data_IF_772470825632
#
_entry.id   IF_772470825632
#
_cell.length_a   1.000
_cell.length_b   1.000
_cell.length_c   1.000
_cell.angle_alpha   90.00
_cell.angle_beta   90.00
_cell.angle_gamma   90.00
#
_symmetry.space_group_name_H-M   'P 1'
#
loop_
_entity.id
_entity.type
_entity.pdbx_description
1 polymer ?
#
# COMPACT_ATOMS: atom_id res chain seq x y z
N UNK A 1 16.41 -5.42 -44.21
CA UNK A 1 15.93 -4.86 -42.87
C UNK A 1 15.75 -5.45 -41.83
N UNK A 2 16.41 -6.76 -41.85
CA UNK A 2 15.44 -7.94 -40.73
C UNK A 2 16.36 -8.11 -39.61
N UNK A 3 17.20 -7.57 -39.85
CA UNK A 3 18.51 -7.82 -38.74
C UNK A 3 18.08 -6.61 -37.48
N UNK A 4 17.63 -5.66 -38.00
CA UNK A 4 16.97 -4.61 -36.94
C UNK A 4 15.78 -4.87 -35.98
N UNK A 5 15.25 -5.36 -36.98
CA UNK A 5 13.93 -6.01 -36.60
C UNK A 5 14.06 -7.31 -35.17
N UNK A 6 15.54 -7.85 -35.78
CA UNK A 6 15.44 -9.21 -34.59
C UNK A 6 15.95 -8.15 -33.19
N UNK A 7 17.08 -7.23 -33.48
CA UNK A 7 18.00 -6.60 -32.30
C UNK A 7 16.58 -6.00 -31.51
N UNK A 8 15.59 -5.40 -32.41
CA UNK A 8 14.57 -5.11 -31.37
C UNK A 8 13.68 -5.86 -30.69
N UNK A 9 12.96 -6.95 -31.56
CA UNK A 9 12.35 -7.81 -30.75
C UNK A 9 13.19 -8.72 -29.64
N UNK A 10 14.44 -8.88 -29.41
CA UNK A 10 15.04 -9.16 -28.41
C UNK A 10 15.44 -8.01 -27.15
N UNK A 11 15.20 -6.94 -27.84
CA UNK A 11 15.67 -5.57 -26.61
C UNK A 11 14.25 -5.96 -26.03
N UNK A 12 13.22 -6.20 -26.71
CA UNK A 12 11.77 -5.72 -26.37
C UNK A 12 11.29 -6.89 -25.33
N UNK A 13 12.04 -8.28 -25.56
CA UNK A 13 11.66 -9.96 -25.23
C UNK A 13 12.38 -9.79 -23.44
N UNK A 14 13.83 -8.69 -23.17
CA UNK A 14 14.87 -8.63 -22.23
C UNK A 14 13.98 -7.41 -21.41
N UNK A 15 13.83 -6.61 -22.14
CA UNK A 15 12.46 -5.36 -21.27
C UNK A 15 11.23 -5.65 -20.58
N UNK A 16 10.36 -6.50 -20.94
CA UNK A 16 9.12 -7.07 -20.65
C UNK A 16 9.32 -7.85 -19.27
N UNK A 17 10.12 -8.32 -18.94
CA UNK A 17 10.34 -8.61 -17.23
C UNK A 17 10.40 -7.42 -16.24
N UNK A 18 11.22 -6.52 -16.72
CA UNK A 18 11.13 -5.46 -15.94
C UNK A 18 9.89 -4.07 -16.36
N UNK A 19 9.16 -4.39 -16.48
CA UNK A 19 8.07 -3.62 -17.03
C UNK A 19 6.87 -4.59 -16.64
N UNK A 20 7.21 -6.04 -15.90
CA UNK A 20 5.85 -6.60 -15.55
C UNK A 20 5.49 -5.71 -13.96
N UNK A 21 4.43 -5.96 -13.73
CA UNK A 21 4.19 -5.16 -12.05
C UNK A 21 4.36 -6.64 -11.45
N UNK A 22 5.36 -6.56 -10.24
CA UNK A 22 6.19 -7.76 -9.53
C UNK A 22 4.71 -8.08 -8.28
N UNK A 23 4.05 -8.86 -8.30
CA UNK A 23 3.57 -9.19 -7.17
C UNK A 23 4.31 -9.00 -5.75
N UNK A 24 4.43 -7.91 -5.13
CA UNK A 24 4.92 -7.71 -4.10
C UNK A 24 4.59 -8.26 -3.20
N UNK A 25 5.16 -9.93 -2.95
CA UNK A 25 4.86 -10.65 -2.26
C UNK A 25 5.19 -10.48 -0.52
N UNK A 26 4.14 -9.46 -0.59
CA UNK A 26 4.12 -8.82 1.11
C UNK A 26 3.30 -7.81 0.88
N UNK A 27 3.08 -7.15 -0.31
CA UNK A 27 2.05 -5.98 -0.49
C UNK A 27 0.65 -5.76 0.10
N UNK A 28 0.02 -6.60 0.79
CA UNK A 28 -1.35 -6.77 2.09
C UNK A 28 -0.65 -6.69 3.17
N UNK A 29 -0.08 -7.98 3.61
CA UNK A 29 0.49 -8.67 4.72
C UNK A 29 1.48 -7.02 5.62
N UNK A 30 2.43 -7.07 4.56
CA UNK A 30 3.25 -5.70 4.82
C UNK A 30 2.68 -4.59 5.53
N UNK A 31 1.61 -4.29 4.76
CA UNK A 31 0.72 -2.94 4.94
C UNK A 31 -0.12 -3.41 6.04
N UNK A 32 -0.93 -4.26 6.18
CA UNK A 32 -1.26 -4.54 7.84
C UNK A 32 -0.16 -4.51 9.04
N UNK A 33 1.14 -5.02 8.76
CA UNK A 33 1.85 -5.25 10.22
C UNK A 33 1.95 -3.52 9.98
N UNK A 34 2.49 -2.92 8.91
CA UNK A 34 3.02 -1.60 9.39
C UNK A 34 1.30 -0.65 9.52
N UNK A 35 0.02 -1.01 9.48
CA UNK A 35 -0.98 -0.11 10.03
C UNK A 35 -0.68 -0.72 10.98
N UNK A 36 -0.45 -2.06 12.04
CA UNK A 36 -0.84 -2.04 13.45
C UNK A 36 0.44 -1.49 14.07
N UNK A 37 1.77 -1.27 13.26
CA UNK A 37 3.23 -0.75 13.99
C UNK A 37 2.35 0.45 14.43
N UNK A 38 2.03 1.29 13.73
CA UNK A 38 1.25 2.83 13.51
C UNK A 38 0.68 2.86 14.51
N UNK A 39 -0.02 1.84 14.64
CA UNK A 39 -1.24 1.77 15.72
C UNK A 39 -1.16 1.55 17.17
N UNK A 40 -0.28 0.57 17.56
CA UNK A 40 0.24 0.45 18.78
C UNK A 40 1.65 1.90 18.98
N UNK A 41 2.23 2.44 18.20
CA UNK A 41 2.83 3.46 18.08
C UNK A 41 2.05 4.86 18.68
N UNK A 42 0.42 4.88 18.00
CA UNK A 42 -0.10 6.19 18.39
C UNK A 42 -0.86 5.37 19.74
N UNK A 43 -1.30 4.43 20.37
CA UNK A 43 -2.01 3.74 21.52
C UNK A 43 -0.71 3.97 22.89
N UNK A 44 0.49 3.97 22.57
CA UNK A 44 1.41 4.23 23.55
C UNK A 44 1.81 5.66 23.73
N UNK A 45 1.61 6.61 22.60
CA UNK A 45 1.75 8.11 22.70
C UNK A 45 0.39 8.28 23.60
N UNK A 46 -0.59 8.07 23.07
CA UNK A 46 -1.98 8.49 23.82
C UNK A 46 -2.03 7.85 25.45
N UNK A 47 -1.37 6.68 26.08
CA UNK A 47 -1.23 6.39 27.39
C UNK A 47 -0.09 7.34 28.13
N UNK A 48 1.17 7.75 27.00
CA UNK A 48 1.76 8.72 27.99
C UNK A 48 1.36 10.34 28.17
N UNK A 49 0.68 10.45 27.05
CA UNK A 49 -0.07 11.99 27.20
C UNK A 49 -1.25 11.73 28.39
N UNK A 50 -2.24 11.01 28.15
CA UNK A 50 -3.23 10.96 29.56
C UNK A 50 -2.52 10.54 30.62
N UNK A 51 -1.14 9.52 31.31
CA UNK A 51 -0.51 10.08 32.10
C UNK A 51 0.47 11.34 32.24
N UNK A 52 0.28 12.24 31.78
CA UNK A 52 0.66 13.57 31.53
C UNK A 52 2.49 13.80 31.89
N UNK A 53 2.82 12.24 30.53
CA UNK A 53 4.34 12.39 30.57
C UNK A 53 4.54 12.62 29.27
N UNK A 54 3.72 12.87 28.18
CA UNK A 54 3.73 13.54 26.63
C UNK A 54 2.99 14.42 26.60
N UNK A 55 3.36 15.32 25.59
CA UNK A 55 3.09 17.03 24.97
C UNK A 55 2.12 16.58 24.37
N UNK A 56 1.00 17.13 24.48
CA UNK A 56 -0.11 17.44 23.67
C UNK A 56 -0.15 17.49 22.26
N UNK A 57 0.92 18.03 21.62
CA UNK A 57 1.46 18.09 20.39
C UNK A 57 2.02 16.92 19.61
N UNK A 58 2.48 15.95 20.67
CA UNK A 58 2.98 14.45 20.08
C UNK A 58 1.73 13.57 19.99
N UNK A 59 0.83 14.36 20.70
CA UNK A 59 -0.64 13.40 20.52
C UNK A 59 -1.06 13.86 18.98
N UNK A 60 -1.12 15.17 18.89
CA UNK A 60 -1.87 15.97 17.15
C UNK A 60 -0.82 14.87 16.45
N UNK A 61 0.10 15.04 16.40
CA UNK A 61 1.72 14.38 15.49
C UNK A 61 0.89 12.62 14.98
N UNK A 62 0.81 12.01 16.02
CA UNK A 62 0.45 10.56 15.99
C UNK A 62 -0.79 10.59 15.93
N UNK A 63 -1.80 11.23 16.11
CA UNK A 63 -3.40 11.24 15.27
C UNK A 63 -3.20 11.28 13.25
N UNK A 64 -2.35 12.27 13.28
CA UNK A 64 -2.39 13.16 11.98
C UNK A 64 -1.61 11.67 11.12
N UNK A 65 -0.50 11.06 11.81
CA UNK A 65 0.08 9.90 10.96
C UNK A 65 -0.74 8.90 11.14
N UNK A 66 -1.84 8.64 12.02
CA UNK A 66 -2.86 7.42 11.85
C UNK A 66 -4.02 7.52 11.22
N UNK A 67 -4.26 8.78 10.81
CA UNK A 67 -5.74 9.85 9.63
C UNK A 67 -4.82 8.95 8.28
N UNK A 68 -4.07 9.06 7.95
CA UNK A 68 -3.37 8.97 6.94
C UNK A 68 -3.52 7.24 6.54
N UNK A 69 -3.22 6.51 7.65
CA UNK A 69 -2.97 5.19 7.62
C UNK A 69 -4.30 4.53 7.20
N UNK A 70 -5.22 4.94 7.96
CA UNK A 70 -7.00 4.37 7.93
C UNK A 70 -7.41 4.78 6.40
N UNK A 71 -7.10 6.42 5.86
CA UNK A 71 -7.68 6.81 4.41
C UNK A 71 -6.93 6.09 3.87
N UNK A 72 -6.13 5.69 3.81
CA UNK A 72 -5.09 4.42 2.77
C UNK A 72 -5.76 2.86 2.74
N UNK A 73 -6.29 2.28 3.72
CA UNK A 73 -6.87 1.38 4.30
C UNK A 73 -8.19 1.07 3.42
N UNK A 74 -9.28 2.43 3.87
CA UNK A 74 -10.26 2.49 3.18
C UNK A 74 -10.22 2.90 1.33
N UNK A 75 -9.36 3.44 0.86
CA UNK A 75 -9.22 3.29 -0.26
C UNK A 75 -9.15 1.73 -0.78
N UNK A 76 -7.81 1.03 -0.28
CA UNK A 76 -7.72 -0.28 -0.47
C UNK A 76 -8.77 -0.91 -0.21
N UNK A 77 -9.29 -0.77 0.46
CA UNK A 77 -11.01 -1.50 0.99
C UNK A 77 -11.77 -1.39 -0.37
N UNK A 78 -11.97 -0.36 -0.92
CA UNK A 78 -12.68 0.12 -2.20
C UNK A 78 -12.19 -0.38 -3.08
N UNK A 79 -10.85 -0.72 -3.73
CA UNK A 79 -10.37 -0.83 -4.73
C UNK A 79 -10.15 -2.66 -5.01
N UNK A 80 -10.64 -3.52 -3.44
CA UNK A 80 -10.77 -4.70 -3.73
C UNK A 80 -12.34 -4.62 -3.95
N UNK A 81 -13.59 -4.06 -3.25
CA UNK A 81 -14.77 -4.25 -3.54
C UNK A 81 -14.88 -3.95 -5.19
N UNK A 82 -14.29 -2.62 -5.89
CA UNK A 82 -14.44 -2.65 -6.93
C UNK A 82 -14.23 -3.31 -8.06
N UNK A 83 -12.90 -3.94 -8.00
CA UNK A 83 -12.54 -5.50 -8.24
C UNK A 83 -12.98 -6.32 -8.56
N UNK A 84 -13.84 -7.14 -7.20
CA UNK A 84 -14.57 -7.86 -7.23
C UNK A 84 -16.07 -7.73 -7.86
N UNK A 85 -16.66 -6.72 -8.04
CA UNK A 85 -17.76 -6.14 -8.69
C UNK A 85 -17.46 -6.22 -10.06
N UNK A 86 -16.46 -6.02 -10.67
CA UNK A 86 -16.06 -6.36 -11.68
C UNK A 86 -16.00 -7.21 -12.44
N UNK A 87 -15.34 -8.34 -11.99
CA UNK A 87 -15.06 -10.04 -12.14
C UNK A 87 -16.81 -10.20 -11.72
N UNK A 88 -17.68 -10.03 -11.19
CA UNK A 88 -19.00 -10.61 -11.30
C UNK A 88 -19.84 -9.66 -12.17
N UNK A 89 -19.48 -8.54 -13.17
CA UNK A 89 -20.10 -7.94 -14.07
C UNK A 89 -19.96 -8.24 -15.32
N UNK A 90 -18.65 -9.06 -15.45
CA UNK A 90 -18.32 -9.55 -16.64
C UNK A 90 -19.22 -10.74 -17.00
N UNK A 91 -20.16 -10.83 -18.24
CA UNK A 91 -20.67 -11.94 -18.78
C UNK A 91 -19.63 -13.19 -19.01
N UNK A 92 -20.07 -14.38 -18.79
CA UNK A 92 -18.98 -15.51 -19.07
C UNK A 92 -19.05 -15.40 -20.76
#
# INVERSE_FOLDING_TARGET
>A
MDITSGLAAHAYARARPATQPEPQAGGLRGLAQDFTDVLNAGDETARATMTGRADPHALVQALSATELAVETAVTLRDKVVEAYQEILRMPV
#
